data_IF_343175163177
#
_entry.id   IF_343175163177
#
_cell.length_a   1.000
_cell.length_b   1.000
_cell.length_c   1.000
_cell.angle_alpha   90.00
_cell.angle_beta   90.00
_cell.angle_gamma   90.00
#
_symmetry.space_group_name_H-M   'P 1'
#
loop_
_entity.id
_entity.type
_entity.pdbx_description
1 polymer ?
#
# COMPACT_ATOMS: atom_id res chain seq x y z
N UNK A 1 -28.53 13.93 -32.51
CA UNK A 1 -27.13 13.61 -32.65
C UNK A 1 -25.83 14.39 -32.18
N UNK A 2 -25.83 15.83 -32.34
CA UNK A 2 -24.36 16.24 -31.73
C UNK A 2 -24.25 16.72 -30.71
N UNK A 3 -25.51 16.59 -29.87
CA UNK A 3 -25.24 16.92 -28.22
C UNK A 3 -25.31 15.84 -27.76
N UNK A 4 -25.26 14.18 -27.78
CA UNK A 4 -25.50 13.29 -27.22
C UNK A 4 -23.38 12.74 -27.08
N UNK A 5 -22.96 13.35 -28.35
CA UNK A 5 -21.40 13.19 -28.23
C UNK A 5 -20.98 14.18 -27.58
N UNK A 6 -21.47 15.65 -27.43
CA UNK A 6 -20.74 16.64 -25.98
C UNK A 6 -21.09 15.84 -25.29
N UNK A 7 -22.21 15.52 -24.38
CA UNK A 7 -22.52 15.22 -23.34
C UNK A 7 -21.37 13.83 -22.76
N UNK A 8 -21.53 12.73 -23.51
CA UNK A 8 -19.98 12.04 -23.52
C UNK A 8 -18.83 12.41 -23.18
N UNK A 9 -18.60 13.01 -23.91
CA UNK A 9 -17.31 13.71 -24.22
C UNK A 9 -16.80 14.09 -22.73
N UNK A 10 -18.29 15.26 -21.92
CA UNK A 10 -18.11 16.22 -20.86
C UNK A 10 -17.92 15.42 -19.86
N UNK A 11 -18.65 13.39 -19.78
CA UNK A 11 -18.34 13.13 -18.54
C UNK A 11 -17.57 12.47 -18.54
N UNK A 12 -17.08 12.12 -19.48
CA UNK A 12 -15.25 11.02 -19.26
C UNK A 12 -14.36 11.89 -18.91
N UNK A 13 -14.45 13.45 -19.04
CA UNK A 13 -13.16 14.07 -18.39
C UNK A 13 -13.56 14.38 -16.77
N UNK A 14 -14.42 13.98 -16.21
CA UNK A 14 -15.40 14.30 -14.83
C UNK A 14 -14.31 13.11 -14.06
N UNK A 15 -13.86 12.01 -14.64
CA UNK A 15 -14.24 10.62 -13.92
C UNK A 15 -12.14 10.45 -13.92
N UNK A 16 -11.42 11.57 -14.07
CA UNK A 16 -10.28 11.92 -13.75
C UNK A 16 -9.85 12.00 -12.09
N UNK A 17 -10.54 10.76 -11.57
CA UNK A 17 -9.88 10.82 -10.39
C UNK A 17 -8.26 10.33 -9.84
N UNK A 18 -7.48 11.17 -9.67
CA UNK A 18 -6.09 10.83 -9.79
C UNK A 18 -5.42 9.52 -8.99
N UNK A 19 -5.01 8.65 -9.75
CA UNK A 19 -4.62 7.42 -8.94
C UNK A 19 -3.65 7.66 -8.55
N UNK A 20 -4.11 7.46 -6.82
CA UNK A 20 -2.59 8.13 -6.10
C UNK A 20 -2.09 6.10 -5.71
N UNK A 21 -1.02 6.72 -6.88
CA UNK A 21 0.01 5.71 -6.72
C UNK A 21 0.45 5.40 -4.82
N UNK A 22 0.15 4.05 -4.40
CA UNK A 22 0.85 3.75 -3.42
C UNK A 22 2.01 4.57 -3.44
N UNK A 23 2.53 5.34 -1.85
CA UNK A 23 3.90 5.23 -1.64
C UNK A 23 4.72 4.41 -2.11
N UNK A 24 4.85 4.21 -2.94
CA UNK A 24 6.44 2.77 -2.54
C UNK A 24 7.65 3.74 -2.49
N UNK A 25 7.83 2.85 -1.12
CA UNK A 25 9.07 3.04 -0.81
C UNK A 25 8.45 3.92 0.81
N UNK A 26 9.66 3.94 1.60
CA UNK A 26 9.48 4.51 2.83
C UNK A 26 10.33 3.98 4.08
N UNK A 27 10.22 4.77 5.00
CA UNK A 27 10.98 3.99 6.56
C UNK A 27 10.32 2.82 7.07
N UNK A 28 11.57 1.43 7.18
CA UNK A 28 11.31 0.27 7.65
C UNK A 28 10.39 0.02 8.86
N UNK A 29 10.97 1.11 9.68
CA UNK A 29 10.25 0.69 10.72
C UNK A 29 8.94 1.14 10.72
N UNK A 30 8.73 2.49 10.01
CA UNK A 30 7.21 2.38 9.67
C UNK A 30 6.33 1.38 9.38
N UNK A 31 6.89 0.57 8.33
CA UNK A 31 6.53 -0.42 7.58
C UNK A 31 6.22 -1.41 8.49
N UNK A 32 7.23 -1.84 9.22
CA UNK A 32 7.25 -3.16 10.02
C UNK A 32 6.07 -2.79 11.51
N UNK A 33 5.71 -1.70 11.86
CA UNK A 33 4.92 -0.87 12.69
C UNK A 33 3.44 -0.78 12.15
N UNK A 34 3.71 -0.46 10.98
CA UNK A 34 1.77 -0.73 10.31
C UNK A 34 1.49 -2.64 10.01
N UNK A 35 2.73 -3.06 9.77
CA UNK A 35 2.32 -4.54 9.88
C UNK A 35 1.75 -5.12 10.91
N UNK A 36 2.82 -5.12 11.85
CA UNK A 36 2.14 -5.15 13.52
C UNK A 36 1.24 -4.79 13.68
N UNK A 37 0.53 -3.71 13.56
CA UNK A 37 -0.78 -3.42 13.72
C UNK A 37 -1.77 -4.16 12.83
N UNK A 38 -1.63 -4.34 11.47
CA UNK A 38 -2.56 -4.99 10.85
C UNK A 38 -2.63 -6.87 11.33
N UNK A 39 -1.45 -7.15 12.13
CA UNK A 39 -1.58 -8.58 12.54
C UNK A 39 -2.38 -8.76 13.44
N UNK A 40 -2.36 -7.43 14.28
CA UNK A 40 -3.11 -7.40 15.85
C UNK A 40 -4.54 -7.01 15.77
N UNK A 41 -4.49 -7.02 14.67
CA UNK A 41 -6.47 -6.17 14.22
C UNK A 41 -6.86 -7.99 13.56
N UNK A 42 -5.86 -8.29 13.22
CA UNK A 42 -6.28 -9.83 13.00
C UNK A 42 -6.50 -11.14 14.05
N UNK A 43 -6.09 -10.61 15.14
CA UNK A 43 -6.52 -12.02 15.41
C UNK A 43 -5.21 -12.28 16.25
N UNK A 44 -3.80 -12.01 16.33
CA UNK A 44 -2.74 -12.78 16.58
C UNK A 44 -2.54 -12.16 18.03
N UNK A 45 -1.91 -13.15 18.28
CA UNK A 45 -1.71 -11.94 19.83
C UNK A 45 -0.23 -11.43 20.00
N UNK A 46 -0.29 -10.05 20.36
CA UNK A 46 0.60 -9.14 20.04
C UNK A 46 1.91 -9.87 21.01
N UNK A 47 2.42 -10.49 21.84
CA UNK A 47 3.74 -11.59 22.37
C UNK A 47 3.81 -12.14 20.64
N UNK A 48 3.01 -13.03 20.40
CA UNK A 48 3.33 -13.77 18.70
C UNK A 48 4.25 -12.55 17.76
N UNK A 49 3.17 -11.73 17.78
CA UNK A 49 4.01 -10.58 16.73
C UNK A 49 5.09 -9.58 17.14
N UNK A 50 5.51 -9.45 18.34
CA UNK A 50 6.56 -9.16 19.30
C UNK A 50 7.52 -10.17 19.06
N UNK A 51 7.34 -11.33 19.18
CA UNK A 51 8.71 -12.77 19.00
C UNK A 51 9.30 -12.53 17.82
N UNK A 52 8.11 -12.30 16.73
CA UNK A 52 8.16 -13.07 15.01
C UNK A 52 8.98 -11.33 14.39
N UNK A 53 8.42 -10.18 14.84
CA UNK A 53 8.65 -8.55 14.18
C UNK A 53 9.46 -8.24 14.91
N UNK A 54 9.86 -8.75 16.48
CA UNK A 54 11.07 -7.34 16.96
C UNK A 54 12.33 -8.18 16.62
N UNK A 55 13.05 -6.60 16.26
CA UNK A 55 14.07 -6.48 15.62
C UNK A 55 14.96 -7.03 14.33
N UNK A 56 13.60 -7.63 13.21
CA UNK A 56 13.86 -7.69 12.15
C UNK A 56 14.72 -6.08 11.13
N UNK A 57 15.07 -7.04 10.40
CA UNK A 57 15.88 -6.27 9.55
C UNK A 57 15.55 -6.32 8.25
N UNK A 58 15.64 -4.66 7.12
CA UNK A 58 15.75 -5.25 5.63
C UNK A 58 17.07 -6.03 5.67
N UNK A 59 16.71 -7.22 4.71
CA UNK A 59 17.95 -8.08 4.40
C UNK A 59 18.14 -7.21 2.26
N UNK A 60 19.15 -6.76 2.38
CA UNK A 60 19.28 -6.09 0.78
C UNK A 60 19.79 -7.37 -0.01
N UNK A 61 19.98 -8.66 0.43
CA UNK A 61 20.30 -9.67 -0.17
C UNK A 61 18.91 -10.30 -0.99
N UNK A 62 17.66 -9.98 -0.34
CA UNK A 62 16.37 -10.59 -0.86
C UNK A 62 15.68 -9.87 -1.39
N UNK A 63 15.87 -8.05 -1.76
CA UNK A 63 15.95 -6.99 -2.52
C UNK A 63 16.64 -7.13 -3.61
N UNK A 64 17.72 -7.90 -3.47
CA UNK A 64 18.44 -7.62 -5.03
C UNK A 64 17.83 -8.81 -5.83
N UNK A 65 17.31 -10.02 -4.94
CA UNK A 65 17.34 -11.23 -5.20
C UNK A 65 15.47 -11.16 -6.21
N UNK A 66 14.71 -9.34 -5.94
CA UNK A 66 13.68 -9.82 -6.26
C UNK A 66 13.79 -8.59 -7.79
N UNK A 67 14.48 -8.17 -7.79
CA UNK A 67 14.99 -6.95 -9.13
C UNK A 67 15.47 -7.96 -10.18
#
# INVERSE_FOLDING_TARGET
MRNFGLTVLFGALMVNSPALAARCGGDFNAFVSSMSAEATADGISPSVVSSALGGVQQDPAVLSFDR
#
